data_IF_633498894825
#
_entry.id   IF_633498894825
#
_cell.length_a   1.000
_cell.length_b   1.000
_cell.length_c   1.000
_cell.angle_alpha   90.00
_cell.angle_beta   90.00
_cell.angle_gamma   90.00
#
_symmetry.space_group_name_H-M   'P 1'
#
loop_
_entity.id
_entity.type
_entity.pdbx_description
1 polymer ?
#
# COMPACT_ATOMS: atom_id res chain seq x y z
N UNK A 1 63.38 -38.92 90.61
CA UNK A 1 63.68 -38.67 88.96
C UNK A 1 62.13 -38.80 88.55
N UNK A 2 62.40 -37.69 87.61
CA UNK A 2 60.85 -37.28 86.40
C UNK A 2 59.84 -36.78 87.15
N UNK A 3 58.85 -35.73 86.58
CA UNK A 3 59.11 -34.77 85.36
C UNK A 3 57.89 -33.66 85.91
N UNK A 4 58.24 -32.28 85.18
CA UNK A 4 56.74 -31.37 84.97
C UNK A 4 56.17 -31.69 83.74
N UNK A 5 54.94 -31.83 83.80
CA UNK A 5 54.46 -31.24 83.19
C UNK A 5 53.17 -30.28 82.85
N UNK A 6 53.31 -28.90 82.45
CA UNK A 6 52.35 -28.29 82.06
C UNK A 6 51.34 -28.36 81.17
N UNK A 7 49.62 -27.92 80.64
CA UNK A 7 49.23 -27.95 80.14
C UNK A 7 48.56 -29.05 79.27
N UNK A 8 46.83 -29.07 79.73
CA UNK A 8 46.03 -29.48 79.51
C UNK A 8 44.53 -29.02 79.62
N UNK A 9 44.38 -27.79 80.37
CA UNK A 9 43.11 -27.33 80.11
C UNK A 9 42.68 -26.25 79.45
N UNK A 10 43.37 -25.58 78.65
CA UNK A 10 42.61 -24.38 77.32
C UNK A 10 42.44 -24.95 76.10
N UNK A 11 42.71 -26.68 75.88
CA UNK A 11 42.45 -26.64 74.62
C UNK A 11 41.01 -27.54 74.12
N UNK A 12 39.82 -27.28 74.99
CA UNK A 12 38.90 -27.56 74.89
C UNK A 12 37.80 -26.91 74.73
N UNK A 13 37.83 -24.94 74.91
CA UNK A 13 37.17 -24.33 75.14
C UNK A 13 37.19 -23.59 73.78
N UNK A 14 37.98 -23.83 72.59
CA UNK A 14 38.02 -23.15 71.52
C UNK A 14 36.99 -23.56 70.33
N UNK A 15 36.93 -25.05 70.28
CA UNK A 15 36.82 -25.92 69.11
C UNK A 15 34.98 -25.79 69.18
N UNK A 16 34.37 -25.42 70.27
CA UNK A 16 32.70 -25.51 70.44
C UNK A 16 32.09 -23.79 69.84
N UNK A 17 33.18 -22.65 69.71
CA UNK A 17 32.56 -21.35 69.24
C UNK A 17 32.91 -20.95 68.19
N UNK A 18 33.65 -21.70 67.36
CA UNK A 18 33.89 -21.60 65.96
C UNK A 18 32.94 -22.76 65.26
N UNK A 19 31.86 -23.53 65.61
CA UNK A 19 31.10 -24.19 64.64
C UNK A 19 29.67 -23.54 64.66
N UNK A 20 29.20 -22.89 65.62
CA UNK A 20 28.08 -22.31 66.03
C UNK A 20 27.61 -21.09 65.22
N UNK A 21 28.95 -20.73 64.73
CA UNK A 21 29.32 -19.07 64.08
C UNK A 21 29.07 -19.24 62.21
N UNK A 22 28.89 -21.01 62.13
CA UNK A 22 28.46 -21.06 60.40
C UNK A 22 27.59 -21.44 60.15
N UNK A 23 26.60 -21.92 60.98
CA UNK A 23 25.40 -22.46 60.73
C UNK A 23 23.88 -20.88 61.14
N UNK A 24 24.50 -19.76 61.47
CA UNK A 24 23.81 -19.15 60.64
C UNK A 24 23.49 -17.32 59.93
N UNK A 25 24.07 -18.15 58.55
CA UNK A 25 24.49 -17.43 57.54
C UNK A 25 24.17 -18.11 56.27
N UNK A 26 22.79 -18.95 56.83
CA UNK A 26 22.88 -19.71 55.46
C UNK A 26 20.95 -19.85 55.47
N UNK A 27 20.01 -18.87 56.44
CA UNK A 27 18.72 -19.01 56.27
C UNK A 27 18.31 -17.10 55.82
N UNK A 28 19.10 -16.39 55.57
CA UNK A 28 18.87 -15.49 54.60
C UNK A 28 18.15 -16.25 53.02
N UNK A 29 16.64 -16.46 53.26
CA UNK A 29 15.58 -16.88 52.52
C UNK A 29 15.73 -15.36 51.79
N UNK A 30 16.98 -15.59 50.68
CA UNK A 30 16.63 -14.94 49.62
C UNK A 30 14.93 -15.59 49.04
N UNK A 31 13.69 -14.61 49.25
CA UNK A 31 12.67 -14.98 48.51
C UNK A 31 13.58 -15.03 46.94
N UNK A 32 13.44 -16.39 46.37
CA UNK A 32 13.88 -15.86 44.90
C UNK A 32 12.26 -14.95 44.61
N UNK A 33 12.77 -13.82 44.29
CA UNK A 33 11.73 -13.09 43.63
C UNK A 33 11.62 -13.96 42.01
N UNK A 34 10.95 -14.69 42.20
CA UNK A 34 10.61 -15.01 40.81
C UNK A 34 10.08 -13.64 40.36
N UNK A 35 10.62 -13.81 39.06
CA UNK A 35 10.55 -12.34 38.66
C UNK A 35 8.99 -12.53 38.28
N UNK A 36 8.06 -10.97 39.19
CA UNK A 36 6.55 -11.21 39.19
C UNK A 36 6.08 -10.97 38.11
N UNK A 37 4.86 -12.29 37.53
CA UNK A 37 4.31 -12.04 36.22
C UNK A 37 3.86 -10.90 36.38
N UNK A 38 3.89 -10.18 35.60
CA UNK A 38 3.09 -8.81 35.31
C UNK A 38 3.18 -8.27 33.65
N UNK A 39 2.08 -9.04 33.44
CA UNK A 39 1.03 -8.72 31.83
C UNK A 39 1.46 -7.47 31.29
N UNK A 40 0.98 -6.53 31.85
CA UNK A 40 1.39 -5.10 31.86
C UNK A 40 2.86 -4.99 31.68
N UNK A 41 3.51 -5.37 31.49
CA UNK A 41 4.99 -5.33 31.76
C UNK A 41 5.62 -5.44 30.05
N UNK A 42 4.55 -6.55 29.31
CA UNK A 42 5.24 -6.90 27.96
C UNK A 42 3.41 -7.16 27.68
N UNK A 43 2.76 -6.53 26.12
CA UNK A 43 2.03 -6.73 26.25
C UNK A 43 2.06 -7.01 24.44
N UNK A 44 1.24 -7.81 23.78
CA UNK A 44 1.19 -8.21 22.27
C UNK A 44 -0.21 -7.74 22.10
N UNK A 45 -0.38 -7.32 20.99
CA UNK A 45 -1.47 -7.08 20.25
C UNK A 45 -1.20 -7.34 18.91
N UNK A 46 -2.56 -8.12 18.23
CA UNK A 46 -2.34 -8.12 16.52
C UNK A 46 -2.96 -7.35 15.92
N UNK A 47 -2.24 -6.15 15.01
CA UNK A 47 -2.40 -5.21 14.21
C UNK A 47 -3.61 -5.41 13.34
N UNK A 48 -3.06 -6.37 12.68
CA UNK A 48 -3.69 -7.08 11.38
C UNK A 48 -3.01 -8.03 10.54
N UNK A 49 -3.91 -8.59 9.64
CA UNK A 49 -3.00 -10.18 9.16
C UNK A 49 -3.86 -9.56 7.21
N UNK A 50 -2.68 -10.43 6.84
CA UNK A 50 -3.07 -10.90 5.71
C UNK A 50 -3.53 -11.94 5.14
N UNK A 51 -3.17 -12.70 3.97
CA UNK A 51 -3.30 -14.40 4.08
C UNK A 51 -2.00 -14.86 4.71
N UNK A 52 -1.06 -14.46 4.50
CA UNK A 52 -0.21 -15.20 4.64
C UNK A 52 1.04 -14.70 5.68
N UNK A 53 0.56 -13.54 6.28
CA UNK A 53 1.49 -12.43 7.20
C UNK A 53 0.44 -12.21 8.17
N UNK A 54 0.82 -11.37 9.67
CA UNK A 54 0.89 -11.33 10.49
C UNK A 54 1.40 -9.97 11.20
N UNK A 55 0.82 -8.91 11.34
CA UNK A 55 1.45 -7.66 12.29
C UNK A 55 0.76 -7.76 13.30
N UNK A 56 1.80 -7.51 14.69
CA UNK A 56 1.38 -7.70 15.84
C UNK A 56 2.54 -6.49 16.53
N UNK A 57 1.71 -5.61 17.06
CA UNK A 57 2.43 -4.35 18.20
C UNK A 57 2.84 -5.19 19.36
N UNK A 58 4.07 -5.57 19.79
CA UNK A 58 4.73 -5.75 20.98
C UNK A 58 5.27 -3.70 21.80
N UNK A 59 4.77 -4.23 23.45
CA UNK A 59 4.56 -2.95 23.96
C UNK A 59 5.28 -3.60 25.66
N UNK A 60 6.60 -3.24 25.69
CA UNK A 60 7.41 -3.53 26.60
C UNK A 60 8.30 -1.93 27.42
N UNK A 61 8.49 -2.81 28.89
CA UNK A 61 9.22 -1.95 29.75
C UNK A 61 10.57 -1.90 29.26
N UNK A 62 11.49 -0.95 29.89
CA UNK A 62 12.23 -0.27 29.63
C UNK A 62 13.38 -0.86 30.21
N UNK A 63 12.83 -1.46 31.38
CA UNK A 63 13.78 -2.65 31.96
C UNK A 63 14.11 -3.61 31.58
N UNK A 64 13.34 -4.02 30.33
CA UNK A 64 13.55 -5.25 29.42
C UNK A 64 14.51 -4.91 27.97
N UNK A 65 15.03 -3.89 27.74
CA UNK A 65 15.70 -3.31 26.50
C UNK A 65 16.97 -3.87 26.78
N UNK A 66 17.51 -4.79 25.79
CA UNK A 66 18.75 -5.36 25.66
C UNK A 66 18.73 -6.94 26.25
N UNK A 67 17.65 -7.10 26.75
CA UNK A 67 17.36 -8.88 27.03
C UNK A 67 16.92 -9.07 25.94
N UNK A 68 16.60 -10.62 25.53
CA UNK A 68 16.68 -11.19 24.51
C UNK A 68 14.64 -11.53 24.62
N UNK A 69 14.48 -11.05 23.32
CA UNK A 69 12.76 -11.01 23.00
C UNK A 69 12.79 -12.60 22.22
N UNK A 70 11.90 -13.29 22.60
CA UNK A 70 11.56 -14.81 22.22
C UNK A 70 10.43 -14.68 21.74
N UNK A 71 9.58 -14.75 20.52
CA UNK A 71 8.05 -14.59 19.80
C UNK A 71 7.92 -16.21 19.69
N UNK A 72 6.77 -16.51 19.85
CA UNK A 72 5.95 -18.29 19.50
C UNK A 72 5.03 -18.30 18.96
N UNK A 73 4.68 -18.95 18.06
CA UNK A 73 3.45 -19.32 17.43
C UNK A 73 3.15 -20.72 16.91
N UNK A 74 1.94 -20.79 17.76
CA UNK A 74 1.72 -22.20 18.02
C UNK A 74 2.27 -22.81 19.01
N UNK A 75 3.35 -22.00 19.85
CA UNK A 75 4.02 -22.91 21.11
C UNK A 75 4.95 -23.24 20.74
N UNK A 76 5.58 -23.31 19.25
CA UNK A 76 6.55 -23.19 18.29
C UNK A 76 7.59 -21.73 18.32
N UNK A 77 8.82 -21.29 18.81
CA UNK A 77 9.71 -20.28 18.44
C UNK A 77 10.28 -19.83 16.84
N UNK A 78 9.79 -19.07 16.60
CA UNK A 78 9.96 -18.65 15.55
C UNK A 78 10.96 -17.09 15.72
N UNK A 79 11.16 -16.42 16.56
CA UNK A 79 11.72 -15.20 16.08
C UNK A 79 12.56 -15.13 17.69
N UNK A 80 13.74 -14.89 17.19
CA UNK A 80 14.52 -14.72 18.70
C UNK A 80 15.45 -13.55 18.82
N UNK A 81 15.83 -12.39 19.59
CA UNK A 81 16.61 -11.11 19.06
C UNK A 81 16.42 -10.11 20.37
N UNK A 82 17.54 -9.84 20.46
CA UNK A 82 17.60 -8.60 21.58
C UNK A 82 16.38 -7.50 21.27
N UNK A 83 15.65 -7.21 22.32
CA UNK A 83 15.12 -6.15 22.35
C UNK A 83 15.40 -4.82 22.78
N UNK A 84 15.18 -4.41 21.25
CA UNK A 84 15.96 -2.79 21.07
C UNK A 84 14.84 -1.85 21.24
N UNK A 85 13.74 -1.88 21.54
CA UNK A 85 13.23 -0.66 22.01
C UNK A 85 11.75 -1.15 22.48
N UNK A 86 10.76 0.03 23.17
CA UNK A 86 9.73 -0.32 23.96
C UNK A 86 8.96 -0.84 23.25
N UNK A 87 8.41 0.25 22.22
CA UNK A 87 7.63 -0.38 21.03
C UNK A 87 8.02 -1.05 19.65
N UNK A 88 7.72 -1.99 19.53
CA UNK A 88 8.34 -2.49 17.97
C UNK A 88 6.83 -3.28 17.50
N UNK A 89 6.77 -3.13 16.14
CA UNK A 89 6.71 -3.39 14.88
C UNK A 89 6.70 -5.51 14.40
N UNK A 90 6.15 -6.36 15.04
CA UNK A 90 7.05 -7.57 15.03
C UNK A 90 5.64 -8.60 13.67
N UNK A 91 6.54 -8.78 12.37
CA UNK A 91 6.24 -8.89 11.45
C UNK A 91 6.48 -10.81 11.00
N UNK A 92 5.27 -11.87 11.36
CA UNK A 92 5.58 -12.86 10.70
C UNK A 92 4.76 -13.04 9.47
N UNK A 93 5.46 -14.06 8.27
CA UNK A 93 5.18 -14.53 7.58
C UNK A 93 5.03 -16.23 7.04
N UNK A 94 4.81 -16.94 6.08
CA UNK A 94 4.56 -18.09 5.70
C UNK A 94 3.15 -18.84 6.63
N UNK A 95 2.83 -17.68 6.77
CA UNK A 95 1.03 -18.52 7.11
C UNK A 95 0.38 -18.69 5.98
N UNK A 96 -0.55 -19.81 6.30
CA UNK A 96 -1.52 -20.27 5.45
C UNK A 96 -2.74 -19.58 5.76
N UNK A 97 -3.38 -19.35 4.53
CA UNK A 97 -4.92 -18.51 4.37
C UNK A 97 -6.09 -19.35 5.27
N UNK A 98 -6.80 -18.42 5.55
CA UNK A 98 -7.87 -18.60 6.72
C UNK A 98 -7.55 -20.03 7.93
N UNK A 99 -6.63 -19.77 8.48
CA UNK A 99 -6.15 -20.29 9.16
C UNK A 99 -5.97 -19.83 10.68
N UNK A 100 -6.64 -20.49 11.84
CA UNK A 100 -6.10 -19.45 13.03
C UNK A 100 -4.92 -20.33 13.41
N UNK A 101 -4.21 -18.94 13.85
CA UNK A 101 -2.74 -19.25 14.80
C UNK A 101 -2.67 -18.42 16.40
N UNK A 102 -1.89 -19.00 17.24
CA UNK A 102 -1.64 -17.95 18.54
C UNK A 102 -0.41 -17.75 18.70
N UNK A 103 -0.28 -16.86 19.15
CA UNK A 103 1.20 -16.01 19.38
C UNK A 103 1.23 -15.63 20.77
N UNK A 104 2.47 -15.80 21.22
CA UNK A 104 2.97 -14.64 22.44
C UNK A 104 4.38 -14.20 21.99
N UNK A 105 4.92 -13.65 23.32
CA UNK A 105 6.37 -12.89 23.35
C UNK A 105 6.96 -13.46 24.59
N UNK A 106 7.81 -13.07 24.98
CA UNK A 106 8.56 -14.06 26.08
C UNK A 106 9.83 -12.74 26.31
N UNK A 107 10.40 -12.34 27.28
CA UNK A 107 11.93 -11.79 27.22
C UNK A 107 12.58 -12.81 28.09
N UNK A 108 13.54 -12.78 28.30
CA UNK A 108 14.85 -13.84 28.77
C UNK A 108 16.01 -12.99 29.05
N UNK A 109 16.57 -13.26 30.23
CA UNK A 109 18.20 -12.80 30.90
C UNK A 109 18.79 -14.24 30.71
N UNK A 110 19.62 -14.01 29.79
CA UNK A 110 20.30 -15.98 29.77
C UNK A 110 19.10 -16.28 29.18
N UNK A 111 19.20 -17.56 30.53
CA UNK A 111 18.25 -18.76 30.21
C UNK A 111 17.30 -18.75 31.29
N UNK A 112 16.99 -17.22 31.96
CA UNK A 112 16.23 -16.96 32.67
C UNK A 112 15.07 -16.40 32.36
N UNK A 113 13.63 -16.54 32.41
CA UNK A 113 12.60 -16.09 31.93
C UNK A 113 11.88 -15.16 33.02
N UNK A 114 12.52 -13.79 32.56
CA UNK A 114 11.77 -12.50 32.98
C UNK A 114 10.23 -12.25 33.00
N UNK A 115 9.23 -12.65 31.34
CA UNK A 115 8.53 -12.01 31.50
C UNK A 115 7.47 -12.74 30.07
N UNK A 116 5.91 -13.20 30.38
CA UNK A 116 5.80 -13.40 28.99
C UNK A 116 4.28 -12.45 28.77
N UNK A 117 4.12 -11.81 27.25
CA UNK A 117 2.62 -11.87 27.00
C UNK A 117 1.75 -12.70 27.73
N UNK A 118 0.42 -12.03 27.23
CA UNK A 118 -0.52 -12.99 26.77
C UNK A 118 -0.86 -13.27 25.92
N UNK A 119 -0.94 -14.49 25.85
CA UNK A 119 -1.65 -15.02 23.92
C UNK A 119 -2.64 -14.15 23.68
N UNK A 120 -2.54 -14.23 22.24
CA UNK A 120 -3.18 -13.11 21.40
C UNK A 120 -3.40 -14.36 20.22
N UNK A 121 -4.54 -14.60 19.39
CA UNK A 121 -5.00 -14.99 18.93
C UNK A 121 -5.31 -14.41 17.03
N UNK A 122 -4.46 -14.94 15.86
CA UNK A 122 -4.88 -14.25 14.67
C UNK A 122 -5.93 -14.69 13.33
N UNK A 123 -6.62 -14.89 12.83
CA UNK A 123 -7.32 -15.58 11.75
C UNK A 123 -6.96 -14.78 10.71
N UNK A 124 -5.82 -15.48 9.76
CA UNK A 124 -5.49 -15.21 8.57
C UNK A 124 -6.12 -15.07 7.65
N UNK A 125 -6.46 -14.21 6.57
CA UNK A 125 -7.15 -14.07 5.28
C UNK A 125 -7.67 -15.33 4.32
N UNK A 126 -8.46 -15.31 4.14
CA UNK A 126 -8.78 -16.08 3.03
C UNK A 126 -8.41 -15.16 1.73
N UNK A 127 -7.91 -16.47 0.93
CA UNK A 127 -8.11 -15.66 -0.43
C UNK A 127 -8.92 -15.61 -1.41
N UNK A 128 -8.60 -14.78 -2.52
CA UNK A 128 -9.88 -14.19 -3.04
C UNK A 128 -9.86 -15.01 -4.72
N UNK A 129 -10.84 -15.39 -5.36
CA UNK A 129 -11.02 -15.95 -6.48
C UNK A 129 -10.62 -15.09 -7.53
N UNK A 130 -9.37 -15.77 -8.28
CA UNK A 130 -9.22 -15.73 -9.73
C UNK A 130 -9.70 -15.57 -10.87
N UNK A 131 -11.09 -16.40 -10.72
CA UNK A 131 -11.89 -16.40 -12.22
C UNK A 131 -12.81 -15.40 -12.16
N UNK A 132 -12.37 -15.08 -13.53
CA UNK A 132 -13.41 -13.67 -13.96
C UNK A 132 -13.70 -14.36 -15.24
N UNK A 133 -14.84 -13.95 -16.03
CA UNK A 133 -14.95 -14.07 -17.07
C UNK A 133 -15.27 -12.94 -17.61
N UNK A 134 -14.49 -12.79 -18.52
CA UNK A 134 -14.02 -11.41 -19.61
C UNK A 134 -15.00 -11.03 -20.85
N UNK A 135 -15.32 -9.69 -20.87
CA UNK A 135 -15.79 -9.05 -21.65
C UNK A 135 -14.97 -7.91 -22.78
N UNK A 136 -14.78 -8.04 -24.33
CA UNK A 136 -13.96 -6.93 -24.46
C UNK A 136 -14.36 -6.06 -25.67
N UNK A 137 -14.47 -4.79 -25.10
CA UNK A 137 -15.08 -3.78 -26.22
C UNK A 137 -14.07 -3.26 -26.76
N UNK A 138 -13.87 -3.00 -28.37
CA UNK A 138 -13.28 -1.63 -28.62
C UNK A 138 -14.06 -0.76 -29.38
N UNK A 139 -13.42 0.50 -29.49
CA UNK A 139 -14.25 1.60 -30.12
C UNK A 139 -13.72 2.78 -30.65
N UNK A 140 -13.48 3.11 -31.86
CA UNK A 140 -13.01 4.54 -32.64
C UNK A 140 -12.04 3.68 -33.71
N UNK A 141 -11.40 4.57 -34.07
CA UNK A 141 -10.19 3.80 -35.24
C UNK A 141 -9.95 4.66 -36.52
N UNK A 142 -11.40 5.24 -37.21
CA UNK A 142 -11.79 5.07 -38.44
C UNK A 142 -11.25 6.68 -38.58
N UNK A 143 -11.44 7.70 -37.48
CA UNK A 143 -10.84 9.02 -37.62
C UNK A 143 -9.46 9.37 -37.23
N UNK A 144 -8.73 9.04 -36.62
CA UNK A 144 -7.78 9.44 -35.57
C UNK A 144 -7.47 7.78 -35.07
N UNK A 145 -6.31 8.66 -34.08
CA UNK A 145 -5.91 7.18 -33.17
C UNK A 145 -6.74 6.92 -31.57
N UNK A 146 -7.66 6.25 -31.06
CA UNK A 146 -8.10 6.28 -29.71
C UNK A 146 -7.44 5.59 -28.75
N UNK A 147 -7.79 6.36 -27.54
CA UNK A 147 -7.54 5.32 -26.64
C UNK A 147 -7.89 5.62 -25.57
N UNK A 148 -8.30 5.28 -24.48
CA UNK A 148 -8.81 4.81 -23.15
C UNK A 148 -7.58 5.34 -22.45
N UNK A 149 -7.97 6.31 -21.18
CA UNK A 149 -6.81 6.71 -20.04
C UNK A 149 -6.92 6.57 -18.65
N UNK A 150 -8.08 6.49 -18.33
CA UNK A 150 -8.29 6.34 -17.28
C UNK A 150 -10.46 6.02 -17.01
N UNK A 151 -10.13 5.04 -16.09
CA UNK A 151 -11.31 4.20 -15.76
C UNK A 151 -12.04 4.29 -14.11
N UNK A 152 -12.95 4.47 -13.92
CA UNK A 152 -13.98 4.31 -12.61
C UNK A 152 -15.15 3.53 -12.54
N UNK A 153 -15.10 2.66 -11.72
CA UNK A 153 -16.33 1.79 -11.14
C UNK A 153 -17.25 2.72 -10.38
N UNK A 154 -18.19 3.02 -10.90
CA UNK A 154 -19.62 3.23 -9.62
C UNK A 154 -19.99 1.97 -8.42
N UNK A 155 -20.46 1.44 -9.55
CA UNK A 155 -20.80 -0.35 -9.69
C UNK A 155 -20.96 -0.75 -10.85
N UNK A 156 -21.65 -2.25 -11.01
CA UNK A 156 -21.68 -3.25 -11.80
C UNK A 156 -22.52 -2.78 -13.33
N UNK A 157 -23.55 -1.51 -13.00
CA UNK A 157 -24.42 -0.90 -13.78
C UNK A 157 -23.96 0.34 -14.29
N UNK A 158 -22.70 0.78 -13.83
CA UNK A 158 -22.09 2.50 -13.93
C UNK A 158 -20.67 2.71 -13.84
N UNK A 159 -20.18 2.44 -15.20
CA UNK A 159 -18.37 2.65 -15.22
C UNK A 159 -18.32 4.03 -16.39
N UNK A 160 -17.33 4.24 -16.05
CA UNK A 160 -16.58 5.14 -17.08
C UNK A 160 -15.07 5.62 -17.59
N UNK A 161 -15.07 5.39 -18.81
CA UNK A 161 -13.97 5.06 -19.57
C UNK A 161 -13.67 6.42 -20.17
N UNK A 162 -12.61 7.07 -19.61
CA UNK A 162 -12.57 8.15 -20.47
C UNK A 162 -11.12 8.26 -20.96
N UNK A 163 -10.83 9.32 -22.03
CA UNK A 163 -9.67 9.42 -23.12
C UNK A 163 -9.99 10.49 -24.55
N UNK A 164 -9.58 9.93 -25.53
CA UNK A 164 -9.97 10.58 -26.60
C UNK A 164 -10.72 9.23 -27.88
N UNK A 165 -11.87 9.24 -28.76
CA UNK A 165 -12.14 8.18 -29.33
C UNK A 165 -12.48 9.12 -30.73
N UNK A 166 -11.89 8.30 -32.08
CA UNK A 166 -12.06 9.27 -33.01
C UNK A 166 -12.78 7.87 -33.79
N UNK A 167 -14.08 8.63 -34.28
CA UNK A 167 -15.00 8.11 -35.08
C UNK A 167 -14.98 8.41 -36.32
N UNK A 168 -15.60 7.85 -37.67
CA UNK A 168 -15.18 8.26 -39.10
C UNK A 168 -16.00 9.75 -38.96
N UNK A 169 -16.97 10.18 -38.21
CA UNK A 169 -17.75 11.87 -38.38
C UNK A 169 -17.60 12.39 -37.17
N UNK A 170 -16.76 12.05 -35.79
CA UNK A 170 -16.99 12.90 -34.46
C UNK A 170 -16.17 12.35 -33.60
N UNK A 171 -15.57 13.30 -32.45
CA UNK A 171 -14.72 12.97 -31.14
C UNK A 171 -15.25 12.70 -30.44
N UNK A 172 -15.33 11.35 -29.48
CA UNK A 172 -15.83 11.61 -28.40
C UNK A 172 -14.78 11.52 -26.79
N UNK A 173 -14.85 11.80 -25.46
CA UNK A 173 -14.06 11.93 -24.78
C UNK A 173 -14.66 11.35 -23.65
N UNK A 174 -15.11 10.22 -23.75
CA UNK A 174 -15.75 9.11 -22.61
C UNK A 174 -16.47 8.17 -23.49
N UNK A 175 -16.73 7.36 -22.90
CA UNK A 175 -17.60 5.82 -22.89
C UNK A 175 -18.34 5.48 -21.46
N UNK A 176 -19.64 5.40 -21.28
CA UNK A 176 -20.19 5.06 -19.98
C UNK A 176 -20.90 3.81 -20.14
N UNK A 177 -21.06 3.20 -19.75
CA UNK A 177 -21.64 1.81 -19.23
C UNK A 177 -23.01 1.92 -18.28
N UNK A 178 -24.14 1.53 -18.34
CA UNK A 178 -25.14 1.50 -18.22
C UNK A 178 -25.94 0.39 -17.37
N UNK A 179 -24.68 -0.56 -17.71
CA UNK A 179 -25.06 -2.14 -16.72
C UNK A 179 -25.36 -3.28 -18.11
N UNK A 180 -25.96 -1.88 -19.08
CA UNK A 180 -26.07 -3.18 -20.81
C UNK A 180 -25.26 -3.10 -21.56
N UNK A 181 -24.70 -1.84 -22.07
CA UNK A 181 -24.09 -1.79 -23.00
C UNK A 181 -23.03 -0.02 -22.82
N UNK A 182 -21.86 0.15 -23.49
CA UNK A 182 -21.23 1.17 -23.42
C UNK A 182 -22.05 2.20 -24.55
N UNK A 183 -21.96 3.49 -23.92
CA UNK A 183 -22.31 4.70 -25.00
C UNK A 183 -21.54 5.82 -24.99
N UNK A 184 -21.18 5.94 -25.95
CA UNK A 184 -20.05 7.32 -26.25
C UNK A 184 -20.66 8.70 -26.00
N UNK A 185 -20.03 9.25 -24.89
CA UNK A 185 -20.28 10.55 -24.38
C UNK A 185 -19.00 11.95 -24.56
N UNK A 186 -19.79 13.04 -24.53
CA UNK A 186 -19.18 14.53 -25.19
C UNK A 186 -19.13 15.11 -23.95
N UNK A 187 -18.43 14.96 -22.95
CA UNK A 187 -18.36 16.37 -22.01
C UNK A 187 -17.80 17.42 -22.37
N UNK A 188 -18.59 17.99 -22.30
CA UNK A 188 -18.38 19.37 -22.83
C UNK A 188 -17.97 20.50 -21.56
N UNK A 189 -16.45 21.18 -22.10
CA UNK A 189 -15.59 21.89 -20.65
C UNK A 189 -16.14 23.51 -21.53
N UNK A 190 -16.72 24.08 -22.11
CA UNK A 190 -17.32 25.42 -23.03
C UNK A 190 -16.11 25.47 -22.94
N UNK A 191 -14.85 25.50 -23.33
CA UNK A 191 -13.78 26.26 -24.38
C UNK A 191 -12.93 26.57 -22.87
N UNK A 192 -13.19 25.93 -21.41
CA UNK A 192 -11.84 26.35 -20.25
C UNK A 192 -10.94 26.45 -20.46
N UNK A 193 -10.01 25.87 -21.21
CA UNK A 193 -9.01 25.93 -21.99
C UNK A 193 -8.79 26.08 -23.48
N UNK A 194 -9.73 26.60 -23.66
CA UNK A 194 -9.45 26.61 -25.71
C UNK A 194 -10.31 25.85 -26.28
N UNK A 195 -10.68 24.54 -25.97
CA UNK A 195 -11.62 23.29 -26.90
C UNK A 195 -12.87 23.14 -26.19
N UNK A 196 -13.37 22.72 -26.73
CA UNK A 196 -14.76 22.58 -25.98
C UNK A 196 -14.99 21.14 -25.74
N UNK A 197 -14.19 20.25 -26.17
CA UNK A 197 -14.63 18.90 -26.06
C UNK A 197 -12.83 18.13 -25.89
N UNK A 198 -11.76 18.62 -24.97
CA UNK A 198 -10.55 17.84 -24.91
C UNK A 198 -10.71 16.48 -24.79
N UNK A 199 -9.68 15.75 -24.69
CA UNK A 199 -9.55 14.17 -24.33
C UNK A 199 -9.58 14.55 -22.69
N UNK A 200 -10.53 13.60 -22.22
CA UNK A 200 -9.74 13.19 -20.87
C UNK A 200 -8.86 12.40 -20.23
N UNK A 201 -8.18 12.67 -19.33
CA UNK A 201 -7.21 12.29 -19.54
C UNK A 201 -7.52 11.30 -17.52
N UNK A 202 -8.43 11.78 -16.79
CA UNK A 202 -8.75 11.00 -15.40
C UNK A 202 -9.99 11.20 -15.27
N UNK A 203 -10.36 10.14 -14.42
CA UNK A 203 -12.04 10.25 -14.24
C UNK A 203 -12.09 9.51 -12.53
N UNK A 204 -12.68 10.48 -11.54
CA UNK A 204 -12.39 9.85 -10.07
C UNK A 204 -14.19 9.36 -9.84
N UNK A 205 -14.33 8.74 -9.56
CA UNK A 205 -15.62 8.69 -8.89
C UNK A 205 -15.94 8.46 -7.38
N UNK A 206 -16.67 9.19 -6.53
CA UNK A 206 -17.42 8.77 -5.24
C UNK A 206 -18.60 8.12 -5.05
N UNK A 207 -19.30 8.47 -6.22
CA UNK A 207 -20.52 8.04 -6.12
C UNK A 207 -21.52 8.49 -7.90
N UNK A 208 -22.48 7.33 -7.98
CA UNK A 208 -22.90 8.07 -9.35
C UNK A 208 -23.46 9.47 -9.52
N UNK A 209 -23.61 10.44 -8.43
CA UNK A 209 -23.72 11.47 -8.69
C UNK A 209 -22.54 12.62 -7.99
N UNK A 210 -21.35 11.62 -7.96
CA UNK A 210 -20.03 13.12 -8.00
C UNK A 210 -19.34 12.16 -8.23
N UNK A 211 -18.35 12.63 -9.46
CA UNK A 211 -17.64 12.22 -10.86
C UNK A 211 -16.88 13.30 -10.91
N UNK A 212 -15.71 13.29 -11.17
CA UNK A 212 -14.82 14.63 -11.73
C UNK A 212 -13.73 14.37 -12.75
N UNK A 213 -13.17 14.51 -13.30
CA UNK A 213 -12.74 14.75 -14.73
C UNK A 213 -11.74 15.58 -14.84
N UNK A 214 -10.61 15.12 -15.11
CA UNK A 214 -9.34 16.00 -15.58
C UNK A 214 -8.78 16.05 -16.75
N UNK A 215 -9.39 16.82 -17.52
CA UNK A 215 -9.02 17.27 -18.87
C UNK A 215 -7.18 17.68 -19.26
N UNK A 216 -7.35 17.25 -20.34
CA UNK A 216 -5.73 17.57 -21.03
C UNK A 216 -5.23 18.47 -20.93
N UNK A 217 -6.35 20.18 -20.88
CA UNK A 217 -5.92 21.36 -20.94
C UNK A 217 -5.95 21.78 -19.68
N UNK A 218 -5.77 21.07 -18.53
CA UNK A 218 -5.83 21.37 -17.60
C UNK A 218 -7.07 21.98 -16.68
N UNK A 219 -8.42 21.85 -17.78
CA UNK A 219 -9.69 21.99 -17.24
C UNK A 219 -10.43 20.59 -16.01
N UNK A 220 -11.14 21.11 -15.31
CA UNK A 220 -11.91 20.46 -14.53
C UNK A 220 -13.43 20.20 -14.70
N UNK A 221 -14.17 18.94 -15.03
CA UNK A 221 -15.42 18.97 -15.15
C UNK A 221 -16.10 18.49 -14.29
N UNK A 222 -16.94 18.39 -13.20
CA UNK A 222 -17.81 17.29 -12.09
C UNK A 222 -19.18 17.29 -12.15
N UNK A 223 -19.15 15.98 -12.09
CA UNK A 223 -20.90 15.68 -12.70
C UNK A 223 -21.22 15.21 -11.41
N UNK A 224 -23.24 16.22 -11.35
CA UNK A 224 -23.44 15.54 -10.24
C UNK A 224 -24.44 14.60 -10.40
N UNK A 225 -24.99 13.47 -11.14
CA UNK A 225 -25.62 13.06 -11.67
C UNK A 225 -26.76 13.32 -12.27
N UNK A 226 -26.77 14.95 -12.59
CA UNK A 226 -27.72 15.30 -13.80
C UNK A 226 -27.35 16.28 -14.56
N UNK A 227 -25.95 17.08 -14.49
CA UNK A 227 -25.50 17.89 -14.79
C UNK A 227 -23.92 17.72 -15.13
N UNK A 228 -22.95 18.52 -16.07
CA UNK A 228 -21.52 18.64 -16.24
C UNK A 228 -21.56 20.17 -15.56
N UNK A 229 -20.87 20.14 -14.46
CA UNK A 229 -20.15 21.44 -13.80
C UNK A 229 -19.33 21.70 -14.52
N UNK A 230 -18.36 22.70 -14.92
CA UNK A 230 -16.77 23.09 -15.41
C UNK A 230 -16.43 24.21 -13.88
N UNK A 231 -15.12 23.59 -13.49
CA UNK A 231 -14.22 24.68 -12.57
C UNK A 231 -13.47 24.94 -13.62
N UNK A 232 -13.38 26.20 -14.33
CA UNK A 232 -12.28 27.01 -15.47
C UNK A 232 -11.59 27.91 -14.21
N UNK A 233 -11.97 27.89 -13.08
CA UNK A 233 -10.91 28.38 -11.96
C UNK A 233 -9.41 27.95 -11.72
N UNK A 234 -8.97 26.76 -12.14
CA UNK A 234 -7.52 26.16 -11.83
C UNK A 234 -6.66 26.63 -13.34
N UNK A 235 -7.44 26.75 -14.65
CA UNK A 235 -6.84 26.70 -15.73
C UNK A 235 -6.12 27.89 -15.48
N UNK A 236 -6.76 28.76 -14.72
CA UNK A 236 -5.64 30.21 -14.95
C UNK A 236 -4.23 30.11 -13.98
N UNK A 237 -4.56 29.37 -13.52
CA UNK A 237 -3.17 29.09 -12.26
C UNK A 237 -1.95 27.91 -12.79
N UNK A 238 -2.09 27.12 -14.24
CA UNK A 238 -1.62 26.46 -14.51
C UNK A 238 -1.25 26.17 -16.24
N UNK A 239 -0.17 25.66 -16.70
CA UNK A 239 -0.08 25.42 -18.13
C UNK A 239 0.03 23.67 -17.75
N UNK A 240 -0.64 22.59 -18.58
CA UNK A 240 -0.32 21.36 -18.57
C UNK A 240 -1.33 20.57 -18.29
N UNK A 241 -1.07 19.11 -18.49
CA UNK A 241 -2.01 17.97 -18.55
C UNK A 241 -2.50 17.65 -16.78
N UNK A 242 -3.77 17.46 -17.00
CA UNK A 242 -3.96 17.12 -15.77
C UNK A 242 -4.28 14.96 -15.67
N UNK A 243 -3.03 14.52 -15.14
CA UNK A 243 -2.88 13.05 -14.83
C UNK A 243 -3.50 12.61 -14.32
N UNK A 244 -3.52 12.46 -13.11
CA UNK A 244 -4.43 11.52 -12.23
C UNK A 244 -5.05 12.54 -11.44
N UNK A 245 -6.36 12.25 -11.16
CA UNK A 245 -7.15 12.85 -9.19
C UNK A 245 -7.03 11.41 -8.41
N UNK A 246 -7.06 12.08 -6.96
CA UNK A 246 -7.42 11.34 -6.17
C UNK A 246 -7.92 12.36 -4.99
N UNK A 247 -8.90 11.53 -3.81
CA UNK A 247 -9.27 12.61 -3.42
C UNK A 247 -10.30 11.79 -2.34
N UNK A 248 -10.69 12.58 -1.15
CA UNK A 248 -11.21 12.02 0.31
C UNK A 248 -12.50 12.13 -0.32
N UNK A 249 -12.67 13.41 -0.86
CA UNK A 249 -14.50 14.10 -1.02
C UNK A 249 -14.28 14.81 -2.07
N UNK A 250 -15.44 15.35 -2.69
CA UNK A 250 -15.33 15.95 -3.98
C UNK A 250 -15.13 17.61 -3.80
N UNK A 251 -15.01 18.17 -2.39
CA UNK A 251 -14.19 18.85 -1.35
C UNK A 251 -13.42 19.03 -0.91
N UNK A 252 -12.50 17.60 -1.05
CA UNK A 252 -10.89 17.64 -1.24
C UNK A 252 -10.20 16.44 -2.13
N UNK A 253 -9.83 17.28 -2.60
CA UNK A 253 -9.41 16.34 -4.13
C UNK A 253 -7.79 17.01 -4.13
N UNK A 254 -7.00 16.26 -4.84
CA UNK A 254 -5.39 16.11 -5.34
C UNK A 254 -5.85 16.11 -6.87
N UNK A 255 -4.77 17.23 -7.88
CA UNK A 255 -4.86 16.28 -8.92
C UNK A 255 -3.27 16.77 -9.16
N UNK A 256 -3.15 15.57 -10.13
CA UNK A 256 -1.19 15.52 -10.20
C UNK A 256 -1.55 15.90 -12.19
N UNK A 257 -0.38 16.35 -12.40
CA UNK A 257 0.05 16.57 -13.75
C UNK A 257 1.37 16.58 -14.02
N UNK A 258 1.52 16.91 -15.25
CA UNK A 258 3.00 17.63 -15.94
C UNK A 258 3.70 18.51 -15.37
N UNK A 259 4.76 18.77 -15.43
CA UNK A 259 5.89 19.65 -15.11
C UNK A 259 5.74 19.74 -13.76
N UNK A 260 6.00 18.89 -12.71
CA UNK A 260 5.26 18.73 -11.45
C UNK A 260 4.42 19.58 -10.78
N UNK A 261 2.86 19.28 -11.50
CA UNK A 261 1.57 20.00 -11.32
C UNK A 261 1.26 18.66 -9.84
N UNK A 262 1.42 19.57 -8.93
CA UNK A 262 0.51 19.29 -7.55
C UNK A 262 -0.42 20.48 -7.39
N UNK A 263 -2.01 19.84 -7.33
CA UNK A 263 -2.62 20.96 -6.38
C UNK A 263 -3.93 20.36 -5.84
N UNK A 264 -4.58 21.26 -4.97
CA UNK A 264 -4.92 20.72 -3.66
C UNK A 264 -6.49 21.27 -3.74
N UNK A 265 -7.80 20.77 -4.11
CA UNK A 265 -9.23 21.69 -3.72
C UNK A 265 -9.32 21.21 -2.31
N UNK A 266 -9.56 22.60 -1.63
CA UNK A 266 -10.11 22.34 -0.36
C UNK A 266 -11.96 22.51 -0.10
N UNK A 267 -12.67 22.59 -1.39
CA UNK A 267 -13.66 22.57 -1.20
C UNK A 267 -14.44 24.15 -1.23
N UNK A 268 -13.66 24.91 -1.58
CA UNK A 268 -13.58 26.74 -1.78
C UNK A 268 -12.80 26.79 -2.97
N UNK A 269 -11.73 26.52 -3.14
CA UNK A 269 -10.33 27.24 -3.75
C UNK A 269 -9.67 25.82 -4.00
N UNK A 270 -8.78 26.28 -5.39
CA UNK A 270 -7.50 24.80 -5.85
C UNK A 270 -6.38 26.42 -5.05
N UNK A 271 -5.26 25.06 -4.72
CA UNK A 271 -4.36 25.53 -4.14
C UNK A 271 -3.08 24.78 -4.81
N UNK A 272 -1.93 25.90 -5.66
CA UNK A 272 -0.95 24.89 -5.94
C UNK A 272 0.05 24.69 -4.62
N UNK A 273 0.49 23.17 -4.85
CA UNK A 273 1.14 22.47 -4.03
C UNK A 273 2.94 22.74 -4.64
N UNK A 274 4.08 23.43 -3.95
CA UNK A 274 5.07 23.54 -4.67
C UNK A 274 5.61 22.20 -4.77
N UNK A 275 6.10 20.93 -6.36
CA UNK A 275 6.56 19.68 -6.19
C UNK A 275 8.04 19.73 -5.69
N UNK A 276 9.04 20.98 -6.17
CA UNK A 276 10.03 21.56 -6.44
C UNK A 276 10.87 20.84 -7.86
N UNK A 277 10.28 19.52 -8.67
CA UNK A 277 10.43 19.28 -9.54
C UNK A 277 9.72 19.29 -10.92
N UNK A 278 10.60 19.41 -12.18
CA UNK A 278 9.80 19.49 -13.76
C UNK A 278 9.53 18.25 -14.26
N UNK A 279 9.10 16.94 -13.31
CA UNK A 279 9.19 15.68 -13.99
C UNK A 279 7.66 15.59 -13.93
N UNK A 280 6.91 15.04 -15.02
CA UNK A 280 5.88 14.64 -15.07
C UNK A 280 5.42 13.50 -14.12
N UNK A 281 4.18 14.13 -13.03
CA UNK A 281 3.55 13.49 -11.99
C UNK A 281 2.52 12.73 -12.64
N UNK A 282 2.80 11.02 -12.52
CA UNK A 282 1.84 9.99 -12.92
C UNK A 282 0.60 9.78 -12.42
N UNK A 283 0.80 9.59 -11.36
CA UNK A 283 -0.06 9.16 -10.47
C UNK A 283 0.09 9.72 -9.36
N UNK A 284 -0.51 9.07 -8.47
CA UNK A 284 -1.50 9.67 -7.21
C UNK A 284 -2.08 8.29 -5.98
N UNK A 285 -1.67 8.35 -5.01
CA UNK A 285 -2.87 7.02 -4.04
C UNK A 285 -2.46 7.80 -2.96
N UNK A 286 -4.05 7.44 -1.76
CA UNK A 286 -3.61 7.72 -0.82
C UNK A 286 -4.58 7.12 -0.15
N UNK A 287 -4.15 6.66 1.52
CA UNK A 287 -5.22 5.69 1.93
C UNK A 287 -5.05 5.55 3.17
N UNK A 288 -5.78 5.46 4.33
CA UNK A 288 -5.44 5.85 6.07
C UNK A 288 -4.55 4.96 6.40
N UNK A 289 -4.13 5.68 7.48
CA UNK A 289 -3.13 5.17 8.08
C UNK A 289 -3.96 4.51 9.26
N UNK A 290 -3.20 3.94 10.27
CA UNK A 290 -3.66 3.25 11.34
C UNK A 290 -4.29 4.46 12.34
N UNK A 291 -3.66 5.76 12.47
CA UNK A 291 -3.85 6.99 12.94
C UNK A 291 -5.05 7.91 12.35
N UNK A 292 -5.90 7.16 11.31
CA UNK A 292 -7.26 8.09 10.73
C UNK A 292 -6.13 8.92 9.80
N UNK A 293 -5.15 9.13 9.56
CA UNK A 293 -4.55 9.91 8.53
C UNK A 293 -4.27 9.39 7.59
N UNK A 294 -4.75 10.26 6.20
CA UNK A 294 -4.25 10.16 5.27
C UNK A 294 -2.89 10.23 4.37
N UNK A 295 -1.99 8.76 4.57
CA UNK A 295 -0.65 9.01 3.15
C UNK A 295 -1.03 9.34 2.23
N UNK A 296 -0.59 10.48 1.57
CA UNK A 296 -0.70 10.42 -0.05
C UNK A 296 0.57 10.35 -0.45
N UNK A 297 1.25 9.88 -1.64
CA UNK A 297 2.16 9.66 -2.35
C UNK A 297 1.75 10.06 -3.69
N UNK A 298 2.39 10.63 -4.30
CA UNK A 298 2.70 10.65 -5.71
C UNK A 298 3.82 10.28 -6.61
N UNK A 299 3.94 9.82 -7.64
CA UNK A 299 4.86 9.36 -8.43
C UNK A 299 5.18 10.08 -9.84
N UNK A 300 6.41 10.42 -9.50
CA UNK A 300 7.14 10.90 -11.06
C UNK A 300 7.83 10.11 -11.68
N UNK A 301 7.52 9.81 -13.09
CA UNK A 301 8.52 9.46 -13.87
C UNK A 301 8.55 10.22 -15.45
N UNK A 302 9.73 10.22 -15.88
CA UNK A 302 10.18 10.29 -17.51
C UNK A 302 10.54 9.56 -17.70
N UNK A 303 10.35 8.43 -18.64
CA UNK A 303 10.48 6.93 -18.58
C UNK A 303 12.05 6.67 -19.35
N UNK A 304 12.68 7.94 -19.99
CA UNK A 304 13.66 7.88 -21.07
C UNK A 304 14.96 8.58 -20.28
N UNK A 305 14.73 8.75 -18.59
CA UNK A 305 16.22 9.86 -18.12
C UNK A 305 16.24 8.89 -16.82
N UNK A 306 16.26 7.61 -16.72
CA UNK A 306 16.64 6.82 -15.87
C UNK A 306 17.86 6.53 -15.45
N UNK A 307 18.28 6.79 -14.02
CA UNK A 307 17.48 7.13 -12.70
C UNK A 307 16.95 8.21 -12.25
N UNK A 308 17.67 9.13 -13.11
CA UNK A 308 17.61 10.86 -12.21
C UNK A 308 16.04 11.45 -12.75
N UNK A 309 15.01 10.95 -13.74
CA UNK A 309 13.75 11.14 -14.47
C UNK A 309 12.88 10.52 -13.45
N UNK A 310 12.90 10.27 -11.86
CA UNK A 310 11.52 9.81 -11.28
C UNK A 310 12.04 10.05 -9.67
N UNK A 311 10.60 10.28 -8.75
CA UNK A 311 10.65 10.79 -7.88
C UNK A 311 9.42 10.40 -7.14
N UNK A 312 9.66 9.86 -5.96
CA UNK A 312 8.44 10.12 -4.83
C UNK A 312 8.51 10.69 -4.13
N UNK A 313 7.21 11.62 -4.03
CA UNK A 313 6.32 12.49 -3.35
C UNK A 313 5.74 12.28 -2.19
N UNK A 314 6.03 12.64 -0.66
CA UNK A 314 4.85 12.34 0.11
C UNK A 314 4.40 13.62 0.11
N UNK A 315 3.13 13.79 0.20
CA UNK A 315 1.80 14.92 0.40
C UNK A 315 1.69 15.06 1.25
N UNK A 316 2.01 16.31 2.55
CA UNK A 316 1.22 16.01 3.85
C UNK A 316 1.53 17.73 4.08
N UNK A 317 -0.09 18.10 4.74
CA UNK A 317 -0.09 19.30 5.06
C UNK A 317 -0.07 20.37 4.09
N UNK A 318 -0.11 20.25 2.41
CA UNK A 318 -0.25 20.73 1.26
C UNK A 318 1.58 21.48 1.60
N UNK A 319 2.25 20.22 1.59
CA UNK A 319 3.69 20.16 1.36
C UNK A 319 4.16 18.77 1.10
N UNK A 320 5.34 18.82 0.12
CA UNK A 320 5.98 17.82 -0.32
C UNK A 320 7.16 17.71 0.50
N UNK A 321 7.26 16.33 0.82
CA UNK A 321 8.99 15.73 1.47
C UNK A 321 8.71 14.48 0.22
N UNK A 322 9.80 14.77 -0.75
CA UNK A 322 10.80 13.25 -0.86
C UNK A 322 11.28 12.32 -0.26
N UNK A 323 10.71 11.44 -0.80
CA UNK A 323 10.83 9.63 -0.09
C UNK A 323 11.91 8.88 -1.08
N UNK A 324 12.75 8.24 -0.48
CA UNK A 324 14.13 7.34 -0.57
C UNK A 324 13.73 6.78 -1.75
N UNK A 325 14.22 6.71 -3.04
CA UNK A 325 13.89 5.90 -4.66
C UNK A 325 15.14 5.50 -5.19
N UNK A 326 16.23 5.36 -4.42
CA UNK A 326 17.36 5.00 -5.22
C UNK A 326 17.31 3.31 -5.36
N UNK A 327 16.50 2.30 -4.67
CA UNK A 327 16.62 1.13 -4.69
C UNK A 327 15.39 1.09 -6.13
N UNK A 328 14.51 1.54 -6.41
CA UNK A 328 13.47 2.01 -7.76
C UNK A 328 14.17 2.35 -9.17
N UNK A 329 15.09 1.20 -9.81
CA UNK A 329 16.16 1.58 -10.43
C UNK A 329 15.47 1.97 -11.94
N UNK A 330 14.36 1.74 -11.86
CA UNK A 330 13.53 1.29 -13.76
C UNK A 330 12.45 2.66 -13.60
N UNK A 331 11.65 2.41 -14.40
CA UNK A 331 10.81 3.58 -14.75
C UNK A 331 9.55 3.45 -14.26
N UNK A 332 9.14 4.39 -13.46
CA UNK A 332 8.14 4.41 -12.60
C UNK A 332 6.27 4.91 -13.30
N UNK A 333 5.36 4.29 -13.22
CA UNK A 333 4.22 4.47 -13.70
C UNK A 333 3.09 4.39 -12.47
N UNK A 334 2.79 3.38 -12.12
CA UNK A 334 1.78 3.57 -10.84
C UNK A 334 2.45 3.55 -9.75
N UNK A 335 1.37 3.47 -8.81
CA UNK A 335 1.38 3.06 -6.96
C UNK A 335 0.36 3.26 -6.85
N UNK A 336 0.30 1.92 -5.58
CA UNK A 336 -1.01 1.12 -4.87
C UNK A 336 0.00 1.25 -3.39
N UNK A 337 -0.98 1.16 -2.43
CA UNK A 337 -0.36 0.75 -1.19
C UNK A 337 -1.55 0.29 -0.27
N UNK A 338 -1.60 0.14 1.38
CA UNK A 338 -2.35 0.05 2.18
C UNK A 338 -0.91 0.35 3.43
N UNK A 339 -1.05 1.69 4.12
CA UNK A 339 -0.26 2.47 4.79
C UNK A 339 0.36 1.21 5.90
N UNK A 340 1.39 1.40 6.28
CA UNK A 340 2.02 0.76 7.31
C UNK A 340 2.07 -0.89 6.79
N UNK A 341 1.69 -1.49 5.90
CA UNK A 341 1.64 -2.76 5.38
C UNK A 341 2.20 -3.16 4.51
N UNK A 342 1.38 -2.73 3.20
CA UNK A 342 2.11 -2.95 1.60
C UNK A 342 1.92 -2.46 0.98
N UNK A 343 3.34 -1.80 -0.06
CA UNK A 343 3.11 -0.83 -1.20
C UNK A 343 3.46 -1.10 -2.34
N UNK A 344 3.69 -0.93 -3.23
CA UNK A 344 3.43 -1.87 -4.42
C UNK A 344 3.63 -0.27 -5.67
N UNK A 345 5.10 -0.79 -5.81
CA UNK A 345 5.48 0.31 -7.35
C UNK A 345 5.11 -0.62 -8.80
N UNK A 346 4.81 -0.03 -9.76
CA UNK A 346 4.61 -0.63 -11.33
C UNK A 346 5.58 0.58 -12.14
N UNK A 347 6.07 0.10 -12.87
CA UNK A 347 6.05 0.67 -14.10
C UNK A 347 7.07 -0.38 -15.06
N UNK A 348 8.66 -0.24 -15.25
CA UNK A 348 9.51 -1.54 -16.10
C UNK A 348 9.64 -2.35 -14.79
N UNK A 349 8.50 -3.35 -14.25
CA UNK A 349 9.04 -4.49 -13.67
C UNK A 349 7.39 -3.71 -11.95
N UNK A 350 7.65 -4.69 -11.29
CA UNK A 350 6.98 -4.65 -9.78
C UNK A 350 8.08 -4.48 -8.79
N UNK A 351 7.82 -3.70 -7.60
CA UNK A 351 8.47 -3.27 -6.67
C UNK A 351 7.19 -3.39 -5.44
N UNK A 352 7.80 -3.69 -4.40
CA UNK A 352 7.05 -3.81 -3.06
C UNK A 352 8.15 -3.96 -1.97
N UNK A 353 7.32 -3.04 -1.01
CA UNK A 353 7.88 -2.87 0.31
C UNK A 353 7.16 -3.03 1.24
N UNK A 354 7.19 -3.27 2.84
CA UNK A 354 6.60 -3.43 4.16
C UNK A 354 6.34 -1.77 4.75
N UNK A 355 7.09 -0.88 4.04
CA UNK A 355 6.96 0.57 4.16
C UNK A 355 7.79 1.71 3.46
N UNK A 356 6.82 2.81 3.33
CA UNK A 356 7.70 3.86 2.44
C UNK A 356 9.28 4.27 2.76
N UNK A 357 9.74 4.04 4.02
CA UNK A 357 10.77 3.70 3.98
C UNK A 357 12.08 2.94 4.57
N UNK A 358 11.39 1.75 4.74
CA UNK A 358 11.82 0.08 4.12
C UNK A 358 12.42 0.14 2.86
N UNK A 359 13.01 -1.04 3.23
CA UNK A 359 13.59 -1.34 1.45
C UNK A 359 12.95 -1.79 0.76
N UNK A 360 12.88 -1.98 -0.71
CA UNK A 360 12.22 -1.90 -1.85
C UNK A 360 12.85 -3.41 -2.47
N UNK A 361 11.84 -4.17 -2.85
CA UNK A 361 12.55 -5.21 -3.65
C UNK A 361 11.41 -5.75 -4.75
N UNK A 362 12.27 -6.13 -5.82
CA UNK A 362 10.91 -6.55 -7.28
C UNK A 362 10.96 -7.81 -7.03
N UNK A 363 8.92 -7.56 -7.41
CA UNK A 363 8.82 -8.95 -7.27
C UNK A 363 8.41 -9.38 -8.84
N UNK A 364 9.63 -10.51 -8.50
CA UNK A 364 10.22 -11.09 -9.97
C UNK A 364 8.98 -12.57 -10.48
N UNK A 365 7.84 -12.91 -9.65
CA UNK A 365 6.49 -13.59 -9.79
C UNK A 365 5.85 -12.87 -11.32
N UNK A 366 6.18 -11.21 -11.34
CA UNK A 366 5.76 -10.82 -12.89
C UNK A 366 6.60 -10.86 -13.72
N UNK A 367 5.92 -11.07 -14.99
CA UNK A 367 6.49 -10.73 -16.27
C UNK A 367 7.47 -9.37 -16.42
N UNK A 368 8.96 -9.02 -17.06
CA UNK A 368 9.15 -7.92 -17.51
C UNK A 368 8.37 -7.41 -18.19
N UNK A 369 7.01 -6.45 -18.14
CA UNK A 369 6.25 -5.78 -18.88
C UNK A 369 6.42 -4.46 -18.42
N UNK A 370 5.76 -3.67 -19.10
CA UNK A 370 5.54 -2.25 -18.23
C UNK A 370 4.29 -2.20 -17.85
N UNK A 371 4.18 -1.95 -16.12
CA UNK A 371 2.93 -2.30 -15.41
C UNK A 371 2.59 -0.41 -15.76
N UNK A 372 1.45 -0.08 -16.34
CA UNK A 372 1.11 1.14 -16.75
C UNK A 372 0.12 1.69 -15.78
N UNK A 373 -0.70 0.15 -14.78
CA UNK A 373 -1.92 0.99 -13.89
C UNK A 373 -1.86 -0.22 -12.13
N UNK A 374 -2.04 -0.01 -11.51
CA UNK A 374 -2.32 -1.04 -9.94
C UNK A 374 -3.04 -0.35 -9.31
N UNK A 375 -3.90 -1.58 -9.00
CA UNK A 375 -5.04 -0.82 -8.01
C UNK A 375 -5.17 -2.12 -7.06
N UNK A 376 -6.16 -1.30 -6.11
CA UNK A 376 -6.46 -2.50 -5.13
C UNK A 376 -7.27 -2.25 -4.20
N UNK A 377 -8.39 -3.61 -4.00
CA UNK A 377 -9.29 -3.23 -2.86
C UNK A 377 -8.86 -3.50 -1.52
N UNK A 378 -8.16 -5.11 -1.16
CA UNK A 378 -7.30 -5.23 -0.01
C UNK A 378 -6.26 -5.80 -0.34
N UNK A 379 -5.44 -6.75 0.64
CA UNK A 379 -4.27 -7.19 0.32
C UNK A 379 -4.33 -8.42 -0.29
N UNK A 380 -5.07 -8.92 -0.57
CA UNK A 380 -5.15 -10.35 -1.56
C UNK A 380 -6.38 -9.77 -2.32
N UNK A 381 -6.46 -8.69 -2.37
CA UNK A 381 -6.79 -8.34 -4.11
C UNK A 381 -6.79 -7.40 -4.53
N UNK A 382 -5.66 -6.99 -5.24
CA UNK A 382 -4.43 -6.47 -5.98
C UNK A 382 -4.76 -6.62 -7.80
N UNK A 383 -4.72 -5.47 -8.56
CA UNK A 383 -4.77 -5.83 -10.24
C UNK A 383 -3.63 -4.93 -10.54
N UNK A 384 -3.28 -5.27 -11.78
CA UNK A 384 -2.09 -4.78 -12.56
C UNK A 384 -2.58 -4.77 -14.23
N UNK A 385 -2.11 -3.56 -14.80
CA UNK A 385 -2.36 -4.04 -15.77
C UNK A 385 -0.82 -3.30 -16.57
N UNK A 386 -0.66 -3.13 -18.17
CA UNK A 386 -0.05 -2.97 -18.57
C UNK A 386 0.66 -3.20 -20.31
N UNK A 387 1.80 -2.70 -20.30
CA UNK A 387 2.51 -3.24 -21.73
C UNK A 387 1.72 -4.99 -22.76
N UNK A 388 1.81 -5.12 -23.88
CA UNK A 388 1.40 -6.27 -24.53
C UNK A 388 -0.53 -6.71 -23.94
N UNK A 389 -0.92 -5.96 -23.31
CA UNK A 389 -2.02 -6.15 -22.68
C UNK A 389 -1.84 -6.73 -21.19
N UNK A 390 -0.53 -6.87 -20.84
CA UNK A 390 -0.29 -7.51 -18.98
C UNK A 390 -1.83 -6.91 -18.37
N UNK A 391 -2.47 -8.07 -18.32
CA UNK A 391 -3.22 -8.30 -16.94
C UNK A 391 -3.34 -9.36 -15.97
N UNK A 392 -2.90 -8.89 -14.33
CA UNK A 392 -2.66 -10.02 -13.48
C UNK A 392 -3.88 -9.67 -12.28
N UNK A 393 -3.65 -10.59 -11.58
CA UNK A 393 -4.84 -10.45 -10.28
C UNK A 393 -3.77 -11.29 -9.14
N UNK A 394 -4.15 -10.56 -7.83
CA UNK A 394 -3.34 -11.05 -6.65
C UNK A 394 -4.23 -11.89 -5.76
N UNK A 395 -4.28 -12.51 -5.43
CA UNK A 395 -5.42 -13.39 -4.66
C UNK A 395 -4.84 -12.89 -3.34
N UNK A 396 -4.18 -13.12 -2.59
CA UNK A 396 -3.79 -12.49 -1.29
C UNK A 396 -2.62 -13.88 -1.18
N UNK A 397 -2.67 -14.74 -2.39
CA UNK A 397 -1.27 -15.78 -2.46
C UNK A 397 -0.34 -16.09 -3.35
N UNK A 398 -0.75 -16.21 -4.61
CA UNK A 398 -0.43 -15.85 -5.94
C UNK A 398 -0.80 -14.97 -6.98
N UNK A 399 -0.18 -14.78 -7.62
CA UNK A 399 -0.51 -14.00 -9.38
C UNK A 399 -1.36 -15.29 -10.06
N UNK A 400 -2.63 -14.66 -10.70
CA UNK A 400 -2.58 -15.10 -11.94
C UNK A 400 -2.98 -14.10 -12.94
N UNK A 401 -2.07 -14.41 -13.93
CA UNK A 401 -2.07 -13.95 -15.30
C UNK A 401 -2.79 -14.26 -16.45
N UNK A 402 -3.90 -13.60 -16.40
CA UNK A 402 -4.69 -13.45 -17.74
C UNK A 402 -4.37 -13.16 -19.31
N UNK A 403 -3.34 -12.91 -19.60
CA UNK A 403 -3.02 -12.36 -20.76
C UNK A 403 -2.34 -13.28 -21.67
N UNK A 404 -2.84 -14.07 -22.89
CA UNK A 404 -2.20 -15.05 -23.33
C UNK A 404 -2.69 -16.12 -23.33
N UNK A 405 -3.55 -16.01 -22.54
CA UNK A 405 -4.27 -17.29 -21.60
C UNK A 405 -5.86 -17.16 -22.17
N UNK A 406 -6.22 -16.74 -20.94
CA UNK A 406 -7.72 -16.08 -21.15
C UNK A 406 -8.05 -15.23 -21.66
N UNK A 407 -7.20 -13.97 -21.93
CA UNK A 407 -7.39 -12.97 -22.86
C UNK A 407 -6.16 -13.00 -24.17
N UNK A 408 -6.94 -12.67 -25.22
CA UNK A 408 -5.64 -12.56 -26.29
C UNK A 408 -4.52 -11.47 -25.91
N UNK A 409 -3.33 -11.57 -26.38
CA UNK A 409 -1.94 -11.28 -26.12
C UNK A 409 -2.23 -10.14 -27.53
N UNK A 410 -2.04 -8.62 -26.78
CA UNK A 410 -2.38 -7.09 -28.25
C UNK A 410 -1.08 -6.49 -28.51
N UNK A 411 -1.17 -6.25 -28.89
CA UNK A 411 -0.11 -5.04 -29.93
C UNK A 411 -0.73 -3.65 -29.63
N UNK A 412 -0.97 -3.61 -27.94
CA UNK A 412 -0.91 -2.38 -27.35
C UNK A 412 -0.33 -2.19 -26.09
N UNK A 413 -1.25 -1.41 -25.59
CA UNK A 413 -1.28 -0.74 -24.07
C UNK A 413 -2.41 -1.07 -23.22
N UNK A 414 -2.70 -1.56 -22.22
CA UNK A 414 -3.75 -1.40 -21.55
C UNK A 414 -2.53 -0.27 -20.36
N UNK A 415 -3.51 0.96 -20.72
CA UNK A 415 -3.19 2.69 -19.65
C UNK A 415 -3.28 2.03 -18.46
N UNK A 416 -4.73 1.53 -18.04
CA UNK A 416 -4.85 2.23 -16.42
C UNK A 416 -6.08 0.85 -16.15
N UNK A 417 -5.93 0.36 -15.09
CA UNK A 417 -6.97 -0.46 -14.28
C UNK A 417 -8.00 -0.29 -13.22
N UNK A 418 -9.09 -0.58 -13.12
CA UNK A 418 -9.93 -0.04 -11.65
C UNK A 418 -10.67 -1.92 -11.42
N UNK A 419 -10.51 -1.87 -9.79
CA UNK A 419 -11.28 -2.97 -9.30
C UNK A 419 -12.16 -2.49 -8.08
N UNK A 420 -13.43 -3.07 -8.04
CA UNK A 420 -14.35 -2.51 -6.91
C UNK A 420 -15.36 -3.83 -6.96
N UNK A 421 -15.11 -4.45 -5.84
CA UNK A 421 -16.06 -6.07 -5.65
C UNK A 421 -15.23 -6.82 -6.76
N UNK A 422 -16.49 -7.53 -7.34
CA UNK A 422 -16.62 -8.81 -8.20
C UNK A 422 -15.80 -7.97 -9.76
N UNK A 423 -15.90 -6.77 -10.07
CA UNK A 423 -15.43 -5.84 -10.82
C UNK A 423 -14.09 -5.94 -11.54
N UNK A 424 -13.44 -5.96 -12.39
CA UNK A 424 -12.25 -5.27 -12.81
C UNK A 424 -12.37 -4.77 -14.08
N UNK A 425 -12.03 -3.62 -14.55
CA UNK A 425 -11.86 -2.75 -15.85
C UNK A 425 -10.77 -2.38 -16.26
N UNK A 426 -10.18 -2.71 -17.45
CA UNK A 426 -8.79 -2.42 -17.77
C UNK A 426 -9.25 -1.74 -18.96
N UNK A 427 -8.73 -0.46 -19.25
CA UNK A 427 -8.62 0.11 -20.37
C UNK A 427 -7.08 0.90 -21.26
N UNK A 428 -7.64 0.71 -22.74
CA UNK A 428 -6.60 1.63 -23.06
C UNK A 428 -6.17 1.53 -24.53
N UNK A 429 -5.55 1.20 -25.16
CA UNK A 429 -4.85 1.48 -26.86
C UNK A 429 -4.90 0.44 -27.21
N UNK A 430 -5.00 0.12 -28.81
CA UNK A 430 -4.07 -1.08 -29.37
C UNK A 430 -3.77 -0.43 -30.88
N UNK A 431 -2.35 -0.70 -31.33
CA UNK A 431 -1.83 -0.46 -32.59
C UNK A 431 -2.40 -0.24 -33.91
N UNK A 432 -3.88 -1.08 -34.08
CA UNK A 432 -5.14 -0.71 -35.03
C UNK A 432 -5.66 0.72 -34.93
N UNK A 433 -5.00 1.67 -34.10
CA UNK A 433 -5.54 2.95 -33.97
C UNK A 433 -7.36 3.14 -33.27
N UNK A 434 -7.68 1.85 -32.77
CA UNK A 434 -8.52 1.92 -31.71
C UNK A 434 -8.16 1.82 -30.32
N UNK A 435 -9.08 2.36 -29.23
CA UNK A 435 -9.24 1.85 -27.79
C UNK A 435 -10.02 0.88 -27.61
N UNK A 436 -10.06 0.20 -26.77
CA UNK A 436 -9.89 -0.94 -25.67
C UNK A 436 -10.18 -0.73 -24.52
N UNK A 437 -11.37 -1.73 -24.52
CA UNK A 437 -12.13 -2.06 -22.64
C UNK A 437 -11.84 -3.29 -22.71
N UNK A 438 -11.41 -4.18 -21.57
CA UNK A 438 -11.70 -5.48 -20.74
C UNK A 438 -12.13 -5.22 -19.67
N UNK A 439 -13.79 -5.95 -19.55
CA UNK A 439 -14.33 -5.86 -18.64
C UNK A 439 -14.19 -7.37 -17.91
N UNK A 440 -14.23 -7.46 -16.84
CA UNK A 440 -14.01 -9.11 -16.30
C UNK A 440 -15.00 -8.79 -14.64
N UNK A 441 -15.69 -10.13 -14.84
CA UNK A 441 -16.89 -10.32 -13.56
C UNK A 441 -16.91 -11.69 -13.04
N UNK A 442 -16.46 -11.43 -11.68
CA UNK A 442 -16.20 -12.75 -10.63
C UNK A 442 -17.60 -13.12 -10.27
#
# INVERSE_FOLDING_TARGET
MQTRKINSFVFCLLSFFLLSSLIFNLSSCKKSTEPVYNPQNLQLQVLDVSCTEAWLSLQAKNDYLTKTLKMFKDDKLIMEKPLSAEDSLLYVDGLWPNTDYSFKAAVYDGAELLTKSATVTATTMDTTSHDFTWQTFEFGGEGGSSSFYDVAIIDENDIWAVGEIYTANDKYNAAHWDGEKWELRKIKTNACGGVDYPPIKTVFAFSKNNIVFGHIDASITKYNGANFVNDCSFIKQINGSINKIWGTSSSDLYVVGNSGLIAHYDGKKWQRIESGIQINIRDIWGAKTENNKFQIIALASNGGQIPQGKKLLLIQNNTVKYLNDSELDMSLAAIWFKPERKYYIGGAGLFESYGINASWQEDKSQPLLYISGIRGQSLNDIVLCGGYGHLSHFNGLNWKHYYGKELPQISGNLNEISIKRDLIVAVGWLMNRKAIIYMGIR
#
